data_IF_529079230302
#
_entry.id   IF_529079230302
#
_cell.length_a   1.000
_cell.length_b   1.000
_cell.length_c   1.000
_cell.angle_alpha   90.00
_cell.angle_beta   90.00
_cell.angle_gamma   90.00
#
_symmetry.space_group_name_H-M   'P 1'
#
loop_
_entity.id
_entity.type
_entity.pdbx_description
1 polymer ?
#
# COMPACT_ATOMS: atom_id res chain seq x y z
N UNK A 1 25.58 -39.91 -36.61
CA UNK A 1 24.36 -41.00 -37.45
C UNK A 1 25.47 -42.16 -37.62
N UNK A 2 24.76 -42.95 -36.64
CA UNK A 2 25.22 -44.02 -36.71
C UNK A 2 25.29 -45.55 -37.72
N UNK A 3 24.54 -44.89 -39.17
CA UNK A 3 24.07 -45.62 -39.76
C UNK A 3 24.93 -46.58 -40.75
N UNK A 4 26.03 -45.74 -41.15
CA UNK A 4 27.02 -46.03 -42.70
C UNK A 4 27.42 -47.32 -41.93
N UNK A 5 28.19 -47.24 -40.69
CA UNK A 5 29.32 -47.62 -39.82
C UNK A 5 28.30 -49.09 -39.40
N UNK A 6 27.00 -49.47 -39.07
CA UNK A 6 26.77 -50.41 -39.06
C UNK A 6 26.82 -51.21 -40.39
N UNK A 7 26.46 -49.88 -41.60
CA UNK A 7 25.99 -50.94 -43.23
C UNK A 7 27.26 -51.65 -43.37
N UNK A 8 28.38 -50.81 -42.87
CA UNK A 8 29.67 -51.34 -42.86
C UNK A 8 29.93 -52.84 -42.68
N UNK A 9 29.14 -53.06 -41.33
CA UNK A 9 29.66 -54.06 -40.61
C UNK A 9 29.09 -54.89 -40.45
N UNK A 10 27.74 -54.51 -41.39
CA UNK A 10 26.59 -56.02 -42.09
C UNK A 10 27.09 -56.45 -43.37
N UNK A 11 27.42 -55.66 -44.43
CA UNK A 11 27.75 -55.89 -45.77
C UNK A 11 28.94 -56.46 -45.59
N UNK A 12 30.23 -55.92 -44.98
CA UNK A 12 31.56 -56.29 -44.86
C UNK A 12 32.04 -55.77 -45.88
N UNK A 13 33.83 -55.28 -46.13
CA UNK A 13 34.34 -54.49 -47.09
C UNK A 13 34.04 -55.30 -48.50
N UNK A 14 33.86 -56.08 -48.56
CA UNK A 14 33.77 -57.23 -50.07
C UNK A 14 32.73 -56.79 -50.03
N UNK A 15 31.11 -56.08 -49.74
CA UNK A 15 30.31 -55.77 -51.14
C UNK A 15 30.29 -54.48 -51.35
N UNK A 16 30.99 -53.74 -50.85
CA UNK A 16 31.17 -51.96 -51.77
C UNK A 16 31.45 -52.23 -52.90
N UNK A 17 31.78 -53.27 -53.61
CA UNK A 17 32.32 -53.55 -54.99
C UNK A 17 30.52 -53.30 -55.80
N UNK A 18 30.12 -53.89 -55.13
CA UNK A 18 28.50 -53.38 -55.59
C UNK A 18 27.70 -52.57 -54.65
N UNK A 19 28.50 -51.91 -54.56
CA UNK A 19 27.75 -50.22 -54.10
C UNK A 19 27.56 -49.23 -54.94
N UNK A 20 26.38 -48.31 -55.22
CA UNK A 20 26.92 -47.31 -55.75
C UNK A 20 26.65 -46.54 -54.77
N UNK A 21 27.59 -45.15 -54.17
CA UNK A 21 27.36 -44.00 -54.00
C UNK A 21 26.09 -43.01 -54.90
N UNK A 22 25.14 -42.88 -54.44
CA UNK A 22 24.59 -41.70 -55.31
C UNK A 22 24.59 -40.41 -54.57
N UNK A 23 24.99 -39.77 -55.50
CA UNK A 23 25.07 -37.81 -54.62
C UNK A 23 24.07 -37.41 -55.32
N UNK A 24 22.73 -36.74 -54.44
CA UNK A 24 20.91 -36.29 -55.18
C UNK A 24 21.45 -34.73 -55.18
N UNK A 25 20.10 -34.09 -55.54
CA UNK A 25 20.30 -32.35 -55.66
C UNK A 25 20.88 -31.94 -56.80
N UNK A 26 21.55 -31.80 -57.67
CA UNK A 26 22.26 -31.50 -58.89
C UNK A 26 21.13 -30.38 -59.13
N UNK A 27 19.77 -30.69 -59.60
CA UNK A 27 19.29 -29.89 -60.53
C UNK A 27 19.00 -28.66 -59.78
N UNK A 28 19.12 -28.93 -58.59
CA UNK A 28 18.72 -27.68 -57.05
C UNK A 28 20.14 -26.54 -56.85
N UNK A 29 20.96 -27.18 -57.49
CA UNK A 29 22.32 -26.12 -57.06
C UNK A 29 22.02 -24.85 -57.94
N UNK A 30 22.52 -23.58 -57.09
CA UNK A 30 22.47 -22.21 -58.01
C UNK A 30 24.36 -22.55 -58.34
N UNK A 31 25.38 -22.78 -57.97
CA UNK A 31 26.70 -23.18 -58.09
C UNK A 31 26.83 -24.64 -58.02
N UNK A 32 27.48 -24.90 -59.36
CA UNK A 32 28.12 -26.17 -59.90
C UNK A 32 28.75 -26.35 -59.57
N UNK A 33 30.18 -25.77 -59.45
CA UNK A 33 31.38 -25.51 -59.47
C UNK A 33 31.66 -25.77 -57.98
N UNK A 34 30.96 -25.13 -57.12
CA UNK A 34 31.05 -25.38 -55.63
C UNK A 34 29.88 -26.96 -55.14
N UNK A 35 29.12 -27.56 -55.98
CA UNK A 35 28.70 -28.56 -55.86
C UNK A 35 29.61 -30.03 -56.24
N UNK A 36 30.39 -29.41 -57.06
CA UNK A 36 31.64 -30.58 -57.48
C UNK A 36 32.78 -30.46 -56.59
N UNK A 37 33.34 -29.05 -56.31
CA UNK A 37 33.68 -29.48 -54.92
C UNK A 37 33.58 -30.01 -53.60
N UNK A 38 32.34 -30.20 -53.55
CA UNK A 38 31.55 -30.59 -52.31
C UNK A 38 31.68 -32.08 -52.14
N UNK A 39 30.78 -32.62 -53.79
CA UNK A 39 30.90 -33.65 -53.80
C UNK A 39 32.50 -34.56 -53.66
N UNK A 40 33.84 -34.19 -54.22
CA UNK A 40 35.05 -34.47 -54.09
C UNK A 40 35.17 -34.25 -52.59
N UNK A 41 35.03 -33.37 -51.77
CA UNK A 41 35.00 -33.42 -50.25
C UNK A 41 34.76 -34.51 -49.70
N UNK A 42 33.02 -34.62 -49.84
CA UNK A 42 32.73 -35.81 -49.58
C UNK A 42 33.16 -37.77 -49.79
N UNK A 43 33.78 -37.59 -51.01
CA UNK A 43 34.09 -38.54 -51.46
C UNK A 43 35.69 -39.02 -51.05
N UNK A 44 36.32 -37.73 -50.74
CA UNK A 44 37.71 -38.34 -50.61
C UNK A 44 38.39 -37.21 -48.96
N UNK A 45 37.40 -36.85 -48.13
CA UNK A 45 37.63 -36.53 -47.13
C UNK A 45 36.83 -37.34 -46.26
N UNK A 46 35.97 -37.49 -46.34
CA UNK A 46 35.11 -38.24 -44.80
C UNK A 46 35.32 -39.90 -44.85
N UNK A 47 35.62 -39.95 -43.53
CA UNK A 47 36.64 -41.03 -42.89
C UNK A 47 34.92 -42.29 -43.24
N UNK A 48 33.84 -42.21 -43.76
CA UNK A 48 33.34 -43.27 -44.09
C UNK A 48 32.74 -43.34 -45.45
N UNK A 49 32.13 -42.13 -46.03
CA UNK A 49 32.16 -42.39 -47.82
C UNK A 49 32.78 -42.31 -48.57
N UNK A 50 33.73 -41.81 -48.26
CA UNK A 50 35.47 -42.69 -48.64
C UNK A 50 36.28 -43.52 -48.72
N UNK A 51 35.54 -43.84 -47.67
CA UNK A 51 36.23 -45.23 -47.12
C UNK A 51 35.17 -46.48 -47.77
N UNK A 52 34.37 -45.99 -48.00
CA UNK A 52 33.51 -47.33 -49.47
C UNK A 52 34.13 -46.78 -50.66
N UNK A 53 34.41 -45.56 -50.61
CA UNK A 53 34.75 -45.45 -52.51
C UNK A 53 36.07 -45.84 -52.62
N UNK A 54 36.78 -46.24 -51.41
CA UNK A 54 38.33 -46.27 -51.65
C UNK A 54 38.21 -48.12 -51.84
N UNK A 55 37.07 -48.94 -51.30
CA UNK A 55 36.99 -50.25 -51.14
C UNK A 55 36.06 -50.42 -52.66
N UNK A 56 36.09 -49.68 -52.95
CA UNK A 56 35.85 -49.94 -55.09
C UNK A 56 34.29 -49.81 -55.11
N UNK A 57 33.32 -48.95 -54.17
CA UNK A 57 31.98 -48.87 -54.82
C UNK A 57 31.99 -47.20 -55.50
N UNK A 58 31.01 -47.72 -56.75
CA UNK A 58 31.02 -46.68 -57.81
C UNK A 58 30.15 -45.41 -57.37
N UNK A 59 30.52 -44.42 -57.74
CA UNK A 59 29.81 -43.04 -57.26
C UNK A 59 29.23 -42.47 -58.79
N UNK A 60 27.98 -42.06 -58.35
CA UNK A 60 27.23 -41.59 -59.61
C UNK A 60 26.32 -40.06 -59.21
N UNK A 61 25.92 -38.92 -60.31
CA UNK A 61 25.35 -38.15 -59.41
C UNK A 61 23.50 -38.73 -60.58
N UNK A 62 22.46 -38.69 -59.37
CA UNK A 62 21.26 -38.54 -59.88
C UNK A 62 21.07 -37.56 -60.05
N UNK A 63 20.40 -37.54 -61.25
CA UNK A 63 20.28 -35.83 -61.93
C UNK A 63 18.42 -35.81 -61.84
N UNK A 64 17.94 -36.24 -60.35
CA UNK A 64 16.05 -36.52 -60.78
C UNK A 64 15.28 -36.81 -61.63
N UNK A 65 15.80 -37.33 -62.76
CA UNK A 65 15.29 -38.11 -64.03
C UNK A 65 15.01 -39.82 -64.21
N UNK A 66 14.54 -40.24 -64.58
CA UNK A 66 13.95 -41.40 -64.53
C UNK A 66 15.08 -42.16 -65.23
N UNK A 67 15.53 -41.50 -66.61
CA UNK A 67 16.66 -42.36 -67.46
C UNK A 67 18.23 -42.03 -66.79
N UNK A 68 18.57 -41.06 -65.37
CA UNK A 68 19.63 -40.98 -64.71
C UNK A 68 19.40 -41.92 -63.47
N UNK A 69 17.94 -42.40 -63.27
CA UNK A 69 18.20 -43.71 -62.40
C UNK A 69 18.14 -44.89 -62.68
N UNK A 70 17.45 -45.43 -63.92
CA UNK A 70 17.76 -46.57 -65.02
C UNK A 70 19.56 -46.34 -65.32
N UNK A 71 19.70 -45.69 -65.46
CA UNK A 71 21.76 -45.52 -65.97
C UNK A 71 22.45 -46.14 -64.54
N UNK A 72 21.94 -45.61 -63.29
CA UNK A 72 22.65 -46.52 -62.15
C UNK A 72 22.14 -47.34 -61.63
N UNK A 73 20.89 -47.89 -61.76
CA UNK A 73 20.28 -49.00 -61.76
C UNK A 73 21.20 -50.28 -62.80
N UNK A 74 21.25 -49.96 -63.98
CA UNK A 74 21.71 -50.96 -64.82
C UNK A 74 23.11 -50.98 -64.70
N UNK A 75 23.94 -50.24 -64.05
CA UNK A 75 25.46 -50.70 -63.57
C UNK A 75 25.40 -51.29 -62.05
N UNK A 76 24.20 -51.83 -61.92
CA UNK A 76 24.33 -53.16 -60.61
C UNK A 76 23.87 -54.02 -61.45
N UNK A 77 23.16 -54.16 -62.51
CA UNK A 77 22.34 -55.69 -62.72
C UNK A 77 23.54 -56.45 -63.11
N UNK A 78 24.71 -56.04 -64.05
CA UNK A 78 25.45 -57.44 -64.19
C UNK A 78 26.84 -57.41 -63.64
N UNK A 79 26.34 -57.20 -62.31
CA UNK A 79 27.57 -57.38 -60.90
C UNK A 79 27.24 -58.48 -60.28
N UNK A 80 28.47 -59.34 -60.28
CA UNK A 80 28.62 -60.70 -59.58
C UNK A 80 27.96 -60.45 -58.34
N UNK A 81 27.09 -61.54 -57.83
CA UNK A 81 26.65 -61.60 -56.26
C UNK A 81 28.29 -61.66 -55.77
N UNK A 82 27.72 -61.02 -54.35
CA UNK A 82 28.85 -61.10 -53.56
C UNK A 82 27.91 -61.26 -52.17
N UNK A 83 28.39 -62.09 -51.05
CA UNK A 83 27.90 -62.67 -49.45
C UNK A 83 28.21 -61.81 -48.92
N UNK A 84 27.22 -61.01 -47.76
CA UNK A 84 27.27 -60.27 -46.93
C UNK A 84 27.75 -60.82 -45.72
N UNK A 85 28.86 -60.01 -44.91
CA UNK A 85 29.50 -60.17 -44.22
C UNK A 85 28.52 -60.93 -43.29
N UNK A 86 27.56 -60.30 -42.28
CA UNK A 86 26.57 -60.69 -41.69
C UNK A 86 25.73 -62.11 -41.87
N UNK A 87 25.59 -62.39 -43.02
CA UNK A 87 25.64 -64.05 -43.53
C UNK A 87 26.16 -64.91 -43.24
N UNK A 88 27.89 -64.47 -43.82
CA UNK A 88 28.77 -65.59 -42.80
C UNK A 88 28.66 -65.43 -41.64
N UNK A 89 28.60 -64.15 -41.15
CA UNK A 89 28.64 -64.75 -39.67
C UNK A 89 27.55 -65.63 -39.10
N UNK A 90 26.58 -64.92 -39.63
CA UNK A 90 25.13 -65.69 -39.25
C UNK A 90 25.39 -67.32 -39.29
N UNK A 91 25.51 -68.06 -40.32
CA UNK A 91 25.50 -68.98 -41.08
C UNK A 91 27.06 -70.16 -40.67
N UNK A 92 28.20 -69.43 -41.29
CA UNK A 92 29.23 -70.32 -40.80
C UNK A 92 29.93 -69.73 -39.96
N UNK A 93 29.89 -68.45 -38.83
CA UNK A 93 30.37 -68.49 -37.56
C UNK A 93 29.74 -68.67 -36.40
N UNK A 94 28.22 -69.10 -36.64
CA UNK A 94 26.99 -69.32 -35.55
C UNK A 94 26.95 -68.46 -34.47
N UNK A 95 27.03 -66.98 -35.22
CA UNK A 95 26.95 -65.67 -34.09
C UNK A 95 25.11 -65.29 -33.93
N UNK A 96 24.28 -66.62 -34.62
CA UNK A 96 22.76 -66.65 -34.38
C UNK A 96 22.18 -66.52 -32.73
N UNK A 97 22.79 -67.83 -32.77
CA UNK A 97 22.83 -67.89 -31.03
C UNK A 97 23.41 -66.85 -29.71
N UNK A 98 24.72 -65.86 -30.34
CA UNK A 98 25.09 -64.98 -29.57
C UNK A 98 24.06 -63.39 -29.32
N UNK A 99 23.65 -63.52 -30.79
CA UNK A 99 22.67 -62.48 -30.90
C UNK A 99 21.22 -62.85 -30.11
N UNK A 100 20.51 -63.66 -30.19
CA UNK A 100 19.61 -64.07 -29.27
C UNK A 100 19.86 -63.76 -27.77
N UNK A 101 21.12 -64.37 -27.51
CA UNK A 101 21.53 -63.98 -25.42
C UNK A 101 21.61 -62.57 -25.65
N UNK A 102 22.07 -61.89 -26.90
CA UNK A 102 22.18 -60.06 -26.54
C UNK A 102 21.03 -59.52 -26.36
N UNK A 103 19.96 -60.40 -27.16
CA UNK A 103 18.21 -60.04 -27.27
C UNK A 103 17.87 -60.30 -26.04
N UNK A 104 18.03 -61.27 -25.46
CA UNK A 104 17.46 -61.68 -23.90
C UNK A 104 17.86 -60.84 -22.95
N UNK A 105 18.97 -60.42 -23.27
CA UNK A 105 19.65 -59.42 -22.13
C UNK A 105 19.52 -58.11 -21.96
N UNK A 106 19.30 -57.43 -23.20
CA UNK A 106 18.96 -56.32 -23.56
C UNK A 106 17.05 -56.45 -23.18
N UNK A 107 16.83 -57.29 -23.32
CA UNK A 107 15.50 -57.38 -23.01
C UNK A 107 15.08 -57.46 -21.40
N UNK A 108 16.10 -58.18 -21.11
CA UNK A 108 15.81 -58.38 -19.44
C UNK A 108 15.97 -56.56 -18.75
N UNK A 109 17.05 -56.45 -19.41
CA UNK A 109 17.61 -54.83 -18.69
C UNK A 109 16.75 -53.45 -19.46
N UNK A 110 15.54 -53.81 -20.29
CA UNK A 110 14.68 -52.82 -20.76
C UNK A 110 13.36 -53.12 -19.75
N UNK A 111 13.32 -54.29 -19.14
CA UNK A 111 12.01 -54.49 -17.66
C UNK A 111 12.58 -53.76 -16.85
N UNK A 112 13.95 -54.37 -16.42
CA UNK A 112 14.31 -54.19 -15.09
C UNK A 112 14.31 -52.08 -14.93
N UNK A 113 14.57 -51.79 -15.95
CA UNK A 113 15.06 -50.32 -16.37
C UNK A 113 13.35 -49.61 -15.94
N UNK A 114 12.36 -50.62 -16.70
CA UNK A 114 10.96 -50.32 -16.59
C UNK A 114 10.72 -50.04 -15.31
N UNK A 115 10.62 -51.13 -14.43
CA UNK A 115 10.02 -51.76 -13.06
C UNK A 115 11.02 -50.14 -12.07
N UNK A 116 12.56 -49.69 -12.27
CA UNK A 116 13.11 -48.99 -11.95
C UNK A 116 12.52 -47.49 -12.04
N UNK A 117 12.47 -47.09 -13.07
CA UNK A 117 10.99 -46.00 -13.54
C UNK A 117 10.24 -46.07 -13.29
N UNK A 118 9.10 -46.92 -12.87
CA UNK A 118 7.67 -46.98 -11.87
C UNK A 118 7.83 -46.63 -10.67
N UNK A 119 9.02 -47.31 -9.79
CA UNK A 119 8.98 -47.05 -8.44
C UNK A 119 9.71 -45.60 -8.46
N UNK A 120 10.84 -45.12 -9.14
CA UNK A 120 10.62 -43.68 -8.94
C UNK A 120 9.94 -42.74 -9.10
N UNK A 121 9.19 -42.91 -10.41
CA UNK A 121 8.16 -42.23 -10.50
C UNK A 121 7.04 -42.07 -9.31
N UNK A 122 6.26 -43.56 -8.77
CA UNK A 122 5.62 -43.58 -7.36
C UNK A 122 6.59 -42.90 -6.49
N UNK A 123 7.59 -42.78 -6.08
CA UNK A 123 8.18 -41.71 -5.34
C UNK A 123 8.13 -40.57 -5.17
N UNK A 124 8.38 -40.37 -6.40
CA UNK A 124 8.24 -38.40 -6.93
C UNK A 124 6.67 -38.09 -6.98
N UNK A 125 5.89 -39.46 -6.83
CA UNK A 125 4.42 -38.78 -6.90
C UNK A 125 3.93 -38.88 -5.08
N UNK A 126 4.41 -39.53 -4.28
CA UNK A 126 4.28 -39.36 -3.00
C UNK A 126 4.86 -37.98 -2.40
N UNK A 127 6.13 -37.75 -2.78
CA UNK A 127 6.75 -36.71 -2.28
C UNK A 127 6.45 -35.59 -2.99
N UNK A 128 5.70 -35.46 -3.94
CA UNK A 128 5.14 -33.93 -4.61
C UNK A 128 4.05 -33.79 -3.71
N UNK A 129 3.12 -35.00 -3.82
CA UNK A 129 1.74 -35.17 -2.86
C UNK A 129 1.74 -34.33 -1.06
N UNK A 130 2.93 -34.88 -0.18
CA UNK A 130 3.32 -34.45 0.76
C UNK A 130 3.65 -33.33 0.84
N UNK A 131 4.57 -32.56 -0.06
CA UNK A 131 4.92 -31.54 -0.15
C UNK A 131 3.88 -30.49 -0.43
N UNK A 132 3.03 -30.57 -1.47
CA UNK A 132 1.43 -29.62 -2.05
C UNK A 132 0.75 -29.84 -0.40
N UNK A 133 0.49 -30.49 0.47
CA UNK A 133 0.10 -31.02 1.37
C UNK A 133 0.33 -29.93 2.52
N UNK A 134 1.83 -29.81 2.29
CA UNK A 134 2.19 -29.24 3.66
C UNK A 134 2.45 -27.46 3.04
N UNK A 135 2.09 -27.24 1.75
CA UNK A 135 2.47 -25.64 1.30
C UNK A 135 1.44 -24.92 1.49
N UNK A 136 -0.17 -26.13 1.22
CA UNK A 136 -1.22 -26.01 1.34
C UNK A 136 -1.62 -25.54 2.85
N UNK A 137 -0.88 -26.10 3.98
CA UNK A 137 -1.26 -26.37 5.45
C UNK A 137 -0.26 -24.55 5.73
N UNK A 138 0.09 -24.13 5.32
CA UNK A 138 1.68 -23.58 5.48
C UNK A 138 0.76 -21.85 5.09
N UNK A 139 -0.13 -21.85 3.69
CA UNK A 139 -0.68 -21.19 3.06
C UNK A 139 -1.98 -20.78 3.96
N UNK A 140 -2.58 -21.79 4.36
CA UNK A 140 -3.96 -21.82 5.45
C UNK A 140 -3.61 -21.24 6.36
N UNK A 141 -2.44 -21.59 7.16
CA UNK A 141 -2.10 -20.85 8.24
C UNK A 141 -1.33 -19.03 8.52
N UNK A 142 -0.84 -18.58 7.18
CA UNK A 142 -0.88 -17.47 6.72
C UNK A 142 -2.05 -16.85 6.84
N UNK A 143 -2.99 -17.21 5.69
CA UNK A 143 -3.97 -16.52 5.60
C UNK A 143 -4.86 -16.25 7.06
N UNK A 144 -5.13 -17.46 7.44
CA UNK A 144 -6.00 -17.21 9.08
C UNK A 144 -4.96 -16.32 10.23
N UNK A 145 -3.31 -16.31 10.23
CA UNK A 145 -2.67 -15.23 10.79
C UNK A 145 -2.75 -13.92 10.36
N UNK A 146 -2.97 -13.84 8.84
CA UNK A 146 -3.34 -12.62 8.34
C UNK A 146 -4.45 -11.49 8.46
N UNK A 147 -5.34 -12.66 8.33
CA UNK A 147 -6.92 -12.25 8.83
C UNK A 147 -7.26 -11.84 10.28
N UNK A 148 -6.29 -12.20 10.99
CA UNK A 148 -6.86 -12.09 12.50
C UNK A 148 -5.79 -10.74 12.54
N UNK A 149 -4.57 -10.69 12.21
CA UNK A 149 -3.62 -9.03 12.19
C UNK A 149 -5.04 -8.29 11.45
N UNK A 150 -5.65 -8.45 10.42
CA UNK A 150 -6.05 -7.68 9.54
C UNK A 150 -7.66 -7.21 10.67
N UNK A 151 -7.80 -8.18 11.45
CA UNK A 151 -9.20 -7.71 11.94
C UNK A 151 -8.84 -7.58 13.94
N UNK A 152 -7.67 -7.39 14.21
CA UNK A 152 -7.01 -7.00 15.48
C UNK A 152 -6.56 -5.51 14.83
N UNK A 153 -6.57 -5.47 13.73
CA UNK A 153 -6.06 -3.59 13.13
C UNK A 153 -7.12 -3.38 13.28
N UNK A 154 -8.19 -3.45 12.75
CA UNK A 154 -9.60 -2.98 12.45
C UNK A 154 -10.15 -2.37 13.24
N UNK A 155 -10.09 -3.55 14.64
CA UNK A 155 -10.63 -3.29 15.98
C UNK A 155 -9.73 -2.03 16.75
N UNK A 156 -8.35 -2.14 16.55
CA UNK A 156 -7.97 -1.40 16.97
C UNK A 156 -7.65 0.14 16.71
N UNK A 157 -8.17 0.08 14.97
CA UNK A 157 -8.78 1.14 14.34
C UNK A 157 -10.38 1.76 14.95
N UNK A 158 -11.13 1.41 14.87
CA UNK A 158 -12.71 1.69 15.79
C UNK A 158 -12.53 1.84 17.00
N UNK A 159 -11.69 1.40 17.61
CA UNK A 159 -11.24 1.59 19.01
C UNK A 159 -10.41 3.08 19.47
N UNK A 160 -9.67 3.65 18.21
CA UNK A 160 -8.66 4.76 18.31
C UNK A 160 -10.17 5.93 17.96
N UNK A 161 -11.16 5.42 16.84
CA UNK A 161 -12.06 6.49 16.29
C UNK A 161 -12.89 7.10 17.31
N UNK A 162 -13.54 5.60 18.08
CA UNK A 162 -14.51 5.91 18.98
C UNK A 162 -13.64 6.98 19.96
N UNK A 163 -12.89 6.84 20.68
CA UNK A 163 -12.26 7.47 21.54
C UNK A 163 -11.93 8.44 21.07
N UNK A 164 -11.58 8.96 19.92
CA UNK A 164 -11.42 10.27 19.19
C UNK A 164 -12.78 11.09 18.97
N UNK A 165 -13.94 10.62 18.86
CA UNK A 165 -15.17 11.10 18.84
C UNK A 165 -15.86 11.70 19.91
N UNK A 166 -15.03 10.31 21.35
CA UNK A 166 -15.31 10.72 22.42
C UNK A 166 -14.97 12.13 23.11
N UNK A 167 -13.99 12.26 22.76
CA UNK A 167 -13.16 13.46 23.14
C UNK A 167 -13.26 14.73 22.20
N UNK A 168 -13.78 14.38 20.75
CA UNK A 168 -14.31 15.87 20.22
C UNK A 168 -15.71 15.90 20.49
N UNK A 169 -16.52 15.01 21.61
CA UNK A 169 -17.90 15.59 21.74
C UNK A 169 -17.49 16.04 22.98
N UNK A 170 -17.02 15.75 23.93
CA UNK A 170 -16.34 15.93 25.64
C UNK A 170 -16.14 17.46 25.04
N UNK A 171 -14.92 17.76 24.18
CA UNK A 171 -14.84 19.08 23.81
C UNK A 171 -15.96 20.12 23.39
N UNK A 172 -16.61 19.69 22.49
CA UNK A 172 -17.71 20.80 22.57
C UNK A 172 -18.91 20.63 23.50
N UNK A 173 -19.39 19.77 24.22
CA UNK A 173 -19.34 20.13 25.78
C UNK A 173 -18.87 21.02 26.60
N UNK A 174 -17.92 21.07 26.46
CA UNK A 174 -17.08 21.94 27.56
C UNK A 174 -17.04 23.44 26.87
N UNK A 175 -16.96 23.70 25.62
CA UNK A 175 -17.08 25.01 25.00
C UNK A 175 -18.20 25.68 25.23
N UNK A 176 -19.56 24.47 25.24
CA UNK A 176 -21.11 25.14 25.18
C UNK A 176 -21.51 25.70 26.40
N UNK A 177 -20.83 24.80 27.66
CA UNK A 177 -20.80 24.91 29.09
C UNK A 177 -20.16 26.40 29.14
N UNK A 178 -19.24 26.81 28.70
CA UNK A 178 -18.05 27.58 28.94
C UNK A 178 -18.96 29.52 28.10
N UNK A 179 -19.40 29.02 26.40
CA UNK A 179 -20.78 29.86 26.22
C UNK A 179 -21.63 30.01 27.05
N UNK A 180 -22.55 29.65 27.61
CA UNK A 180 -23.25 29.47 29.00
C UNK A 180 -23.10 30.01 29.85
N UNK A 181 -21.72 29.38 30.49
CA UNK A 181 -21.23 30.50 31.89
C UNK A 181 -21.23 31.70 31.45
N UNK A 182 -20.46 32.16 30.56
CA UNK A 182 -19.79 33.60 30.07
C UNK A 182 -21.18 34.53 29.87
N UNK A 183 -21.98 34.03 29.09
CA UNK A 183 -23.69 34.58 28.71
C UNK A 183 -24.07 34.86 30.26
N UNK A 184 -24.36 34.29 31.08
CA UNK A 184 -25.02 34.11 32.48
C UNK A 184 -24.35 34.73 33.14
N UNK A 185 -22.93 35.03 33.21
CA UNK A 185 -22.48 36.27 34.26
C UNK A 185 -22.56 37.38 33.25
N UNK A 186 -22.71 37.80 32.09
CA UNK A 186 -22.54 39.04 31.83
C UNK A 186 -24.31 39.24 31.92
N UNK A 187 -25.38 38.72 31.59
CA UNK A 187 -26.78 38.88 32.11
C UNK A 187 -26.97 39.56 33.46
N UNK A 188 -26.31 38.50 34.45
CA UNK A 188 -26.16 38.84 35.98
C UNK A 188 -25.71 39.96 36.32
N UNK A 189 -24.31 40.41 35.80
CA UNK A 189 -23.55 41.78 35.99
C UNK A 189 -24.40 42.89 35.01
N UNK A 190 -24.94 42.58 34.43
CA UNK A 190 -26.11 43.76 33.74
C UNK A 190 -26.99 44.04 34.53
N UNK A 191 -28.04 43.04 34.88
CA UNK A 191 -28.97 43.05 35.91
C UNK A 191 -28.95 44.22 37.65
N UNK A 192 -27.38 43.22 38.00
CA UNK A 192 -26.80 43.90 39.08
C UNK A 192 -26.31 45.30 38.74
N UNK A 193 -26.10 45.71 37.62
CA UNK A 193 -26.06 47.48 37.32
C UNK A 193 -27.40 48.21 37.38
N UNK A 194 -28.33 47.17 36.55
CA UNK A 194 -29.36 48.01 36.32
C UNK A 194 -30.00 47.97 37.62
N UNK A 195 -29.93 47.29 38.50
CA UNK A 195 -30.95 47.52 39.80
C UNK A 195 -30.12 48.28 40.64
N UNK A 196 -28.20 48.96 40.69
CA UNK A 196 -27.62 49.76 41.96
C UNK A 196 -28.27 50.85 41.07
N UNK A 197 -28.35 50.98 39.56
CA UNK A 197 -29.16 52.50 39.26
C UNK A 197 -30.14 52.64 39.39
N UNK A 198 -31.16 51.75 39.58
CA UNK A 198 -32.66 52.07 39.76
C UNK A 198 -32.20 52.22 41.14
N UNK A 199 -31.70 52.14 41.68
CA UNK A 199 -31.94 52.78 43.42
C UNK A 199 -31.36 53.78 43.36
N UNK A 200 -29.91 53.89 43.33
CA UNK A 200 -29.63 55.25 42.94
C UNK A 200 -30.65 56.58 42.61
N UNK A 201 -31.53 56.39 41.25
CA UNK A 201 -32.50 56.52 40.87
C UNK A 201 -33.34 57.46 41.98
N UNK A 202 -34.38 56.23 42.67
CA UNK A 202 -34.85 56.40 43.52
C UNK A 202 -34.36 57.10 44.79
N UNK A 203 -32.82 56.71 45.27
CA UNK A 203 -32.80 57.86 46.15
C UNK A 203 -32.89 59.44 45.68
N UNK A 204 -32.45 59.80 44.36
CA UNK A 204 -32.74 60.83 43.57
C UNK A 204 -33.99 61.89 43.90
N UNK A 205 -34.77 60.49 43.43
CA UNK A 205 -36.40 60.81 43.37
C UNK A 205 -37.05 61.77 44.92
N UNK A 206 -36.28 61.00 45.99
CA UNK A 206 -36.65 60.98 46.88
C UNK A 206 -36.02 62.15 47.81
N UNK A 207 -34.76 62.31 47.17
CA UNK A 207 -33.97 63.74 47.76
C UNK A 207 -34.87 65.08 47.34
N UNK A 208 -35.37 64.73 46.09
CA UNK A 208 -36.15 65.98 45.45
C UNK A 208 -37.52 66.46 45.56
N UNK A 209 -38.33 65.43 46.33
CA UNK A 209 -39.42 65.19 47.52
C UNK A 209 -38.91 66.11 48.57
N UNK A 210 -37.96 65.63 49.31
CA UNK A 210 -38.02 66.24 50.62
C UNK A 210 -37.04 67.66 50.51
N UNK A 211 -36.70 67.85 49.57
CA UNK A 211 -36.42 69.34 48.76
C UNK A 211 -37.37 70.19 48.77
N UNK A 212 -38.34 69.85 47.83
CA UNK A 212 -39.45 70.88 47.98
C UNK A 212 -40.05 71.21 49.14
N UNK A 213 -40.26 70.29 50.28
CA UNK A 213 -40.72 70.85 51.12
C UNK A 213 -39.97 71.44 52.32
N UNK A 214 -38.60 70.93 52.02
CA UNK A 214 -37.92 71.58 53.46
C UNK A 214 -37.93 73.16 53.32
N UNK A 215 -36.81 74.13 53.96
CA UNK A 215 -36.91 75.34 53.95
C UNK A 215 -35.81 75.71 53.08
N UNK A 216 -35.88 77.56 52.35
CA UNK A 216 -35.24 77.77 51.39
C UNK A 216 -33.91 77.63 51.68
N UNK A 217 -33.16 77.76 52.94
CA UNK A 217 -31.80 77.56 53.42
C UNK A 217 -31.11 76.51 53.34
N UNK A 218 -32.35 75.15 53.00
CA UNK A 218 -31.45 74.02 53.14
C UNK A 218 -31.59 73.04 52.22
N UNK A 219 -32.51 73.86 50.97
CA UNK A 219 -32.58 73.32 49.27
C UNK A 219 -31.31 73.43 48.81
N UNK A 220 -30.35 74.43 49.02
CA UNK A 220 -28.97 74.84 48.37
C UNK A 220 -28.23 73.50 48.37
N UNK A 221 -28.14 72.68 50.12
CA UNK A 221 -27.58 71.83 50.20
C UNK A 221 -27.78 70.53 49.49
N UNK A 222 -29.45 69.85 49.41
CA UNK A 222 -30.35 69.02 48.63
C UNK A 222 -29.73 69.12 47.46
N UNK A 223 -29.98 70.60 46.61
CA UNK A 223 -29.29 70.82 44.99
C UNK A 223 -27.65 70.30 44.92
N UNK A 224 -27.08 70.66 45.71
CA UNK A 224 -25.45 70.04 45.48
C UNK A 224 -25.32 68.87 45.72
N UNK A 225 -26.45 67.83 46.89
CA UNK A 225 -26.31 66.69 47.09
C UNK A 225 -26.60 65.76 45.43
N UNK A 226 -27.90 66.63 45.24
CA UNK A 226 -28.05 65.92 43.83
C UNK A 226 -27.54 65.74 42.88
N UNK A 227 -26.83 67.22 42.40
CA UNK A 227 -25.69 67.06 41.41
C UNK A 227 -24.81 66.74 41.66
N UNK A 228 -24.39 66.09 43.00
CA UNK A 228 -23.16 65.22 43.26
C UNK A 228 -23.93 63.88 42.71
N UNK A 229 -24.64 63.65 43.38
CA UNK A 229 -25.20 61.98 42.85
C UNK A 229 -25.85 62.00 41.43
N UNK A 230 -25.84 62.41 40.34
CA UNK A 230 -26.10 62.54 39.47
C UNK A 230 -24.98 62.56 38.57
N UNK A 231 -23.70 63.45 39.24
CA UNK A 231 -22.60 63.36 38.50
C UNK A 231 -21.97 62.02 38.72
N UNK A 232 -22.37 61.24 39.50
CA UNK A 232 -21.64 59.94 39.77
C UNK A 232 -22.24 59.09 39.12
N UNK A 233 -23.63 59.03 38.72
CA UNK A 233 -24.36 58.14 38.52
C UNK A 233 -24.04 58.39 36.57
N UNK A 234 -23.42 59.27 36.19
CA UNK A 234 -23.21 59.67 34.59
C UNK A 234 -21.96 59.05 34.52
N UNK A 235 -20.99 59.27 35.32
CA UNK A 235 -19.77 58.78 35.69
C UNK A 235 -19.41 57.05 35.23
N UNK A 236 -20.67 56.51 36.29
CA UNK A 236 -20.93 55.28 36.36
C UNK A 236 -21.14 54.41 35.28
N UNK A 237 -21.91 55.10 34.17
CA UNK A 237 -22.91 55.19 33.09
C UNK A 237 -21.58 54.92 32.21
N UNK A 238 -21.00 55.77 32.08
CA UNK A 238 -19.54 56.11 31.00
C UNK A 238 -18.53 54.70 31.45
N UNK A 239 -18.48 54.69 32.50
CA UNK A 239 -17.65 53.57 33.09
C UNK A 239 -17.79 51.43 32.60
N UNK A 240 -19.44 52.24 32.99
CA UNK A 240 -20.08 50.71 32.49
C UNK A 240 -20.28 50.49 31.52
N UNK A 241 -20.14 51.42 30.51
CA UNK A 241 -19.86 51.26 28.84
C UNK A 241 -18.83 51.09 28.37
N UNK A 242 -18.16 51.53 29.17
CA UNK A 242 -16.45 50.97 28.97
C UNK A 242 -16.38 49.68 29.61
N UNK A 243 -16.48 49.27 30.59
CA UNK A 243 -16.34 47.78 31.08
C UNK A 243 -17.37 46.82 30.09
N UNK A 244 -18.12 46.98 29.93
CA UNK A 244 -19.46 46.25 29.29
C UNK A 244 -18.36 46.04 27.62
N UNK A 245 -18.26 47.04 26.88
CA UNK A 245 -16.90 46.76 25.89
C UNK A 245 -15.49 46.45 26.35
N UNK A 246 -15.21 46.19 27.09
CA UNK A 246 -14.35 45.21 27.79
C UNK A 246 -13.95 43.86 28.04
N UNK A 247 -15.28 43.62 28.82
CA UNK A 247 -16.03 42.24 29.07
C UNK A 247 -16.53 41.36 27.96
N UNK A 248 -17.19 42.17 26.98
CA UNK A 248 -17.40 41.37 26.17
C UNK A 248 -16.20 41.33 24.57
N UNK A 249 -15.26 41.84 24.69
CA UNK A 249 -14.14 41.54 24.10
C UNK A 249 -13.11 40.56 24.79
N UNK A 250 -13.22 40.48 26.24
CA UNK A 250 -11.98 39.46 26.81
C UNK A 250 -13.01 38.06 26.73
N UNK A 251 -14.67 38.09 26.56
CA UNK A 251 -15.24 36.89 26.44
C UNK A 251 -15.30 36.44 25.49
N UNK A 252 -14.91 36.78 24.07
CA UNK A 252 -14.52 36.50 22.88
C UNK A 252 -13.30 36.07 23.06
N UNK A 253 -12.41 36.90 23.21
CA UNK A 253 -11.00 36.09 23.17
C UNK A 253 -11.03 35.08 23.99
N UNK A 254 -11.61 35.14 25.21
CA UNK A 254 -12.08 33.60 25.79
C UNK A 254 -12.07 32.33 25.19
N UNK A 255 -13.56 32.64 24.18
CA UNK A 255 -14.03 31.52 23.89
C UNK A 255 -12.92 31.47 22.24
N UNK A 256 -12.70 32.31 21.74
CA UNK A 256 -11.54 32.09 20.45
C UNK A 256 -10.52 30.89 21.08
N UNK A 257 -9.89 31.41 21.72
CA UNK A 257 -8.76 30.59 22.73
C UNK A 257 -9.28 29.00 22.84
N UNK A 258 -10.05 29.47 23.88
CA UNK A 258 -10.68 27.89 23.44
C UNK A 258 -10.75 27.04 22.74
N UNK A 259 -11.48 27.30 21.77
CA UNK A 259 -11.97 26.87 20.54
C UNK A 259 -10.53 26.15 19.41
N UNK A 260 -9.29 27.34 19.74
CA UNK A 260 -8.41 27.12 19.82
C UNK A 260 -7.13 25.82 20.26
N UNK A 261 -7.44 26.03 21.16
CA UNK A 261 -7.01 25.20 22.36
C UNK A 261 -7.76 23.66 21.91
N UNK A 262 -8.37 23.47 21.29
CA UNK A 262 -8.27 22.24 20.50
C UNK A 262 -8.20 21.47 19.53
N UNK A 263 -7.05 22.34 19.29
CA UNK A 263 -5.72 21.74 18.31
C UNK A 263 -4.55 21.34 18.96
N UNK A 264 -4.09 20.11 18.39
CA UNK A 264 -3.44 19.13 18.99
C UNK A 264 -1.55 20.03 19.10
N UNK A 265 -0.72 19.67 20.16
CA UNK A 265 0.71 19.91 20.33
C UNK A 265 0.73 20.82 21.13
N UNK A 266 2.27 21.34 20.81
CA UNK A 266 2.40 22.63 22.02
C UNK A 266 1.60 24.14 22.02
N UNK A 267 0.60 23.97 20.97
CA UNK A 267 -0.28 25.55 20.88
C UNK A 267 -1.31 25.17 22.05
N UNK A 268 -1.66 24.37 22.43
CA UNK A 268 -2.79 24.03 23.32
C UNK A 268 -2.08 24.43 24.85
N UNK A 269 -1.11 24.22 25.04
CA UNK A 269 -0.28 24.68 26.66
C UNK A 269 -0.33 26.14 26.08
N UNK A 270 0.19 26.75 25.07
CA UNK A 270 -0.21 28.24 24.55
C UNK A 270 -1.10 28.93 25.02
N UNK A 271 -2.43 28.06 24.49
CA UNK A 271 -3.57 28.74 24.68
C UNK A 271 -4.44 28.34 25.99
N UNK A 272 -3.73 27.45 26.76
CA UNK A 272 -4.37 27.53 28.36
C UNK A 272 -3.81 28.51 29.33
N UNK A 273 -2.39 28.93 28.76
CA UNK A 273 -1.87 29.78 29.81
C UNK A 273 -2.46 31.03 29.13
N UNK A 274 -2.75 31.96 27.98
CA UNK A 274 -3.82 32.69 27.61
C UNK A 274 -5.32 32.95 28.12
N UNK A 275 -6.01 31.71 28.04
CA UNK A 275 -7.10 31.71 28.67
C UNK A 275 -7.27 31.83 29.75
N UNK A 276 -6.42 31.35 30.99
CA UNK A 276 -6.03 32.16 32.52
C UNK A 276 -5.53 33.30 32.68
N UNK A 277 -4.69 33.49 31.84
CA UNK A 277 -4.57 35.60 31.74
C UNK A 277 -5.42 36.09 31.00
N UNK A 278 -6.66 35.77 30.00
CA UNK A 278 -7.27 36.39 30.33
C UNK A 278 -8.40 36.37 31.48
N UNK A 279 -8.59 35.75 32.07
CA UNK A 279 -9.60 35.15 33.15
C UNK A 279 -9.11 35.85 34.17
N UNK A 280 -8.04 36.06 34.52
CA UNK A 280 -7.58 37.26 35.38
C UNK A 280 -7.77 38.74 34.91
N UNK A 281 -7.61 39.05 33.79
CA UNK A 281 -7.42 39.73 33.48
C UNK A 281 -9.01 40.53 33.71
N UNK A 282 -10.08 39.96 32.90
CA UNK A 282 -11.78 40.04 33.36
C UNK A 282 -11.95 39.90 34.55
N UNK A 283 -11.40 39.14 35.25
CA UNK A 283 -11.82 39.59 37.11
C UNK A 283 -11.08 40.80 37.95
N UNK A 284 -10.39 41.16 37.59
CA UNK A 284 -9.56 42.38 37.62
C UNK A 284 -10.24 43.78 37.22
N UNK A 285 -10.60 43.50 36.05
CA UNK A 285 -11.41 44.55 35.39
C UNK A 285 -12.69 44.30 35.68
N UNK A 286 -13.26 43.68 36.07
CA UNK A 286 -14.96 43.22 37.24
C UNK A 286 -14.53 44.01 38.34
N UNK A 287 -13.57 43.96 39.34
CA UNK A 287 -13.62 44.21 40.51
C UNK A 287 -13.60 45.60 40.72
N UNK A 288 -12.69 46.18 39.53
CA UNK A 288 -12.46 47.70 39.26
C UNK A 288 -13.36 48.36 39.27
N UNK A 289 -14.54 47.76 38.49
CA UNK A 289 -15.80 48.66 38.06
C UNK A 289 -16.63 48.37 39.17
N UNK A 290 -16.83 47.29 39.94
CA UNK A 290 -17.82 47.07 41.12
C UNK A 290 -17.04 48.11 42.36
N UNK A 291 -15.87 48.38 42.22
CA UNK A 291 -14.99 49.19 43.55
C UNK A 291 -16.17 50.66 43.13
N UNK A 292 -16.01 50.92 41.89
CA UNK A 292 -16.59 52.34 41.31
C UNK A 292 -18.34 52.50 41.74
N UNK A 293 -18.80 51.47 41.04
CA UNK A 293 -20.28 51.26 41.20
C UNK A 293 -20.95 51.22 43.24
N UNK A 294 -19.96 50.47 43.83
CA UNK A 294 -19.97 50.32 45.42
C UNK A 294 -19.75 51.33 45.76
N UNK A 295 -18.93 52.18 45.18
CA UNK A 295 -18.64 53.93 45.75
C UNK A 295 -19.69 55.07 45.38
N UNK A 296 -20.62 54.57 44.62
CA UNK A 296 -22.41 55.09 44.23
C UNK A 296 -23.12 55.12 45.45
N UNK A 297 -23.18 53.79 45.50
CA UNK A 297 -24.60 53.33 46.35
C UNK A 297 -23.92 53.78 48.14
N UNK A 298 -22.84 53.87 48.45
CA UNK A 298 -22.28 54.01 50.00
C UNK A 298 -22.66 55.00 50.54
N UNK A 299 -22.53 56.34 49.08
CA UNK A 299 -22.98 57.49 49.11
C UNK A 299 -24.07 58.17 48.96
N UNK A 300 -24.73 57.66 48.30
CA UNK A 300 -26.32 58.11 48.39
C UNK A 300 -27.04 57.71 49.64
N UNK A 301 -26.68 56.49 49.84
CA UNK A 301 -27.02 55.71 51.38
C UNK A 301 -26.62 56.96 52.97
N UNK A 302 -25.41 57.52 53.32
CA UNK A 302 -24.53 57.83 53.57
C UNK A 302 -25.16 59.45 53.85
N UNK A 303 -25.63 59.81 52.60
CA UNK A 303 -26.26 61.38 52.30
C UNK A 303 -27.89 61.64 53.13
N UNK A 304 -28.43 60.20 52.89
CA UNK A 304 -29.44 60.28 53.44
C UNK A 304 -29.72 60.21 54.77
N UNK A 305 -28.81 59.35 55.03
CA UNK A 305 -28.82 59.19 56.50
C UNK A 305 -28.14 60.20 57.83
N UNK A 306 -27.71 61.68 57.24
CA UNK A 306 -26.71 62.18 57.46
C UNK A 306 -28.02 64.09 57.54
N UNK A 307 -28.48 63.67 56.55
CA UNK A 307 -30.21 64.97 56.35
C UNK A 307 -31.28 64.86 57.17
N UNK A 308 -31.63 63.31 57.08
CA UNK A 308 -32.67 62.78 58.01
C UNK A 308 -32.50 63.14 59.91
#
# INVERSE_FOLDING_TARGET
>A
MRNLTMFRNLCGDNAFKNVILATTFWGELQDKEKGEAREQELLNTSERRGYITSKGSRTRRFLNTKESALSIIGDLVDLPAVTLQIQDEIVDQGLGTQLDSIRQEKEQAIKDRDVQLEEMLEKLEQEKEHFMRRLESEQAALHADRREQQRRMEQAFNDQLLRLERERKARERQIEDLETRLSTDRADSNERFQAAMAESSRVVTELKLEMENSRAEDRAEFDETIRAIEGRQRTASSEATRWRAEVDRLNQQIRDASVAQAAHGTERRRMEARIHELENTRETSNTNFWDVVGNMSTLATGILLHML
#
